data_IF_267598263402
#
_entry.id   IF_267598263402
#
_cell.length_a   1.000
_cell.length_b   1.000
_cell.length_c   1.000
_cell.angle_alpha   90.00
_cell.angle_beta   90.00
_cell.angle_gamma   90.00
#
_symmetry.space_group_name_H-M   'P 1'
#
loop_
_entity.id
_entity.type
_entity.pdbx_description
1 polymer ?
#
# COMPACT_ATOMS: atom_id res chain seq x y z
N UNK A 1 9.09 -14.89 6.81
CA UNK A 1 8.40 -15.63 5.98
C UNK A 1 8.09 -17.40 6.03
N UNK A 2 6.96 -17.51 6.75
CA UNK A 2 6.62 -19.03 6.28
C UNK A 2 6.92 -19.42 5.00
N UNK A 3 7.68 -20.52 4.84
CA UNK A 3 7.56 -21.93 3.85
C UNK A 3 6.30 -22.06 3.77
N UNK A 4 5.55 -21.19 2.90
CA UNK A 4 4.48 -21.81 1.78
C UNK A 4 4.89 -23.00 1.21
N UNK A 5 4.59 -24.35 1.76
CA UNK A 5 4.59 -25.45 0.83
C UNK A 5 3.63 -25.64 0.08
N UNK A 6 4.22 -25.18 -1.33
CA UNK A 6 3.11 -24.97 -2.19
C UNK A 6 2.37 -26.44 -3.10
N UNK A 7 1.82 -26.80 -2.92
CA UNK A 7 0.63 -28.35 -3.25
C UNK A 7 0.57 -27.32 -4.76
N UNK A 8 0.81 -28.55 -6.15
CA UNK A 8 0.81 -28.10 -7.81
C UNK A 8 -0.94 -27.67 -7.66
N UNK A 9 -1.75 -28.28 -6.89
CA UNK A 9 -3.55 -28.13 -7.29
C UNK A 9 -3.67 -27.27 -6.21
N UNK A 10 -3.13 -26.43 -5.81
CA UNK A 10 -4.70 -25.29 -4.87
C UNK A 10 -4.89 -24.35 -5.59
N UNK A 11 -6.20 -23.96 -5.57
CA UNK A 11 -6.97 -22.81 -6.21
C UNK A 11 -6.36 -21.20 -5.57
N UNK A 12 -6.33 -21.57 -4.48
CA UNK A 12 -5.61 -20.93 -3.28
C UNK A 12 -4.29 -20.21 -3.53
N UNK A 13 -2.97 -21.29 -4.38
CA UNK A 13 -2.25 -20.86 -4.48
C UNK A 13 -1.99 -19.87 -5.76
N UNK A 14 -2.72 -20.52 -6.90
CA UNK A 14 -2.97 -19.30 -8.26
C UNK A 14 -3.50 -18.51 -7.68
N UNK A 15 -4.62 -17.73 -6.86
CA UNK A 15 -4.79 -16.81 -6.53
C UNK A 15 -3.69 -15.70 -5.57
N UNK A 16 -3.03 -16.26 -4.94
CA UNK A 16 -1.66 -15.75 -4.40
C UNK A 16 -0.89 -15.59 -5.14
N UNK A 17 -0.35 -16.30 -6.13
CA UNK A 17 0.91 -16.19 -7.03
C UNK A 17 -0.04 -14.70 -7.77
N UNK A 18 -1.12 -15.07 -8.49
CA UNK A 18 -1.58 -13.48 -9.31
C UNK A 18 -1.46 -12.06 -8.65
N UNK A 19 -1.68 -12.33 -7.31
CA UNK A 19 -1.96 -11.47 -6.46
C UNK A 19 -0.70 -10.52 -6.12
N UNK A 20 0.42 -11.45 -5.52
CA UNK A 20 1.68 -11.33 -5.74
C UNK A 20 2.59 -10.30 -7.32
N UNK A 21 2.24 -11.19 -8.37
CA UNK A 21 2.63 -10.60 -9.64
C UNK A 21 2.33 -9.43 -9.89
N UNK A 22 0.72 -8.93 -9.66
CA UNK A 22 0.00 -7.82 -10.03
C UNK A 22 0.72 -7.04 -8.59
N UNK A 23 0.60 -7.34 -7.76
CA UNK A 23 1.78 -6.06 -6.22
C UNK A 23 3.09 -5.82 -6.78
N UNK A 24 3.87 -6.85 -7.90
CA UNK A 24 5.54 -6.53 -7.73
C UNK A 24 5.12 -5.95 -9.10
N UNK A 25 4.35 -5.52 -10.02
CA UNK A 25 3.94 -5.29 -11.19
C UNK A 25 3.97 -3.66 -10.82
N UNK A 26 2.94 -3.42 -9.95
CA UNK A 26 2.89 -1.84 -9.64
C UNK A 26 4.00 -1.21 -8.78
N UNK A 27 4.32 -2.32 -8.19
CA UNK A 27 5.79 -1.80 -7.46
C UNK A 27 6.73 -1.11 -8.18
N UNK A 28 7.08 -2.63 -9.47
CA UNK A 28 8.32 -1.93 -10.22
C UNK A 28 7.39 -0.24 -11.30
N UNK A 29 6.39 -0.65 -11.56
CA UNK A 29 5.97 0.53 -12.30
C UNK A 29 6.45 1.87 -11.57
N UNK A 30 6.12 1.56 -10.42
CA UNK A 30 6.55 3.09 -9.64
C UNK A 30 7.40 3.00 -9.47
N UNK A 31 8.41 2.27 -9.25
CA UNK A 31 10.03 2.52 -8.81
C UNK A 31 10.69 2.89 -9.97
N UNK A 32 10.09 2.79 -11.63
CA UNK A 32 10.81 2.75 -13.01
C UNK A 32 10.11 4.30 -13.37
N UNK A 33 8.78 4.77 -13.10
CA UNK A 33 8.32 6.16 -13.56
C UNK A 33 8.43 7.10 -12.89
N UNK A 34 9.38 6.65 -11.28
CA UNK A 34 9.82 7.71 -10.98
C UNK A 34 11.27 7.99 -11.31
N UNK A 35 11.53 9.17 -11.29
CA UNK A 35 12.78 10.26 -12.15
C UNK A 35 14.24 10.24 -11.49
N UNK A 36 13.66 10.11 -9.71
CA UNK A 36 14.75 9.72 -8.95
C UNK A 36 15.12 8.01 -8.78
N UNK A 37 14.32 7.27 -8.85
CA UNK A 37 14.40 6.17 -8.26
C UNK A 37 14.86 5.30 -9.64
N UNK A 38 14.36 5.77 -10.65
CA UNK A 38 14.82 4.95 -12.49
C UNK A 38 16.44 5.66 -12.35
N UNK A 39 17.13 6.07 -11.65
CA UNK A 39 18.37 6.55 -11.76
C UNK A 39 19.13 5.68 -10.50
N UNK A 40 18.56 5.30 -9.53
CA UNK A 40 19.10 4.39 -8.72
C UNK A 40 19.99 3.24 -9.32
N UNK A 41 21.50 3.16 -9.12
CA UNK A 41 22.60 1.49 -9.94
C UNK A 41 22.12 0.59 -9.43
N UNK A 42 21.11 0.49 -8.22
CA UNK A 42 20.72 -0.73 -7.65
C UNK A 42 19.55 -1.11 -8.52
N UNK A 43 18.71 -0.52 -8.86
CA UNK A 43 17.41 -0.55 -9.45
C UNK A 43 17.43 -1.14 -10.83
N UNK A 44 19.16 -0.27 -11.29
CA UNK A 44 18.85 -0.43 -13.29
C UNK A 44 19.71 -2.05 -12.97
N UNK A 45 21.10 -2.32 -11.74
CA UNK A 45 21.18 -3.28 -12.08
C UNK A 45 20.65 -4.60 -11.53
N UNK A 46 19.27 -4.65 -11.18
CA UNK A 46 18.82 -5.31 -10.03
C UNK A 46 16.73 -5.82 -11.84
N UNK A 47 17.29 -4.82 -12.52
CA UNK A 47 16.59 -5.13 -14.19
C UNK A 47 17.32 -5.19 -14.91
N UNK A 48 18.62 -4.92 -15.38
CA UNK A 48 19.30 -5.40 -16.32
C UNK A 48 20.23 -6.77 -16.16
N UNK A 49 20.30 -7.07 -15.09
CA UNK A 49 21.48 -8.41 -14.79
C UNK A 49 20.52 -9.31 -15.29
N UNK A 50 20.96 -10.22 -16.00
CA UNK A 50 20.41 -11.95 -16.10
C UNK A 50 20.69 -13.28 -15.07
N UNK A 51 21.65 -12.65 -14.34
CA UNK A 51 21.99 -13.49 -12.76
C UNK A 51 21.90 -12.29 -11.89
N UNK A 52 21.08 -12.61 -11.03
CA UNK A 52 20.92 -11.74 -9.14
C UNK A 52 21.97 -12.36 -8.29
N UNK A 53 22.60 -11.50 -7.55
CA UNK A 53 23.60 -11.91 -6.82
C UNK A 53 22.52 -13.02 -5.40
N UNK A 54 23.06 -13.94 -5.05
CA UNK A 54 22.41 -14.77 -3.89
C UNK A 54 22.26 -14.02 -2.88
N UNK A 55 20.92 -13.54 -3.03
CA UNK A 55 20.84 -12.78 -1.60
C UNK A 55 20.83 -13.10 -0.19
N UNK A 56 21.99 -12.20 0.25
CA UNK A 56 22.59 -12.41 1.48
C UNK A 56 21.82 -11.68 2.41
N UNK A 57 21.36 -12.09 4.13
CA UNK A 57 20.91 -11.34 4.79
C UNK A 57 19.41 -10.88 4.97
N UNK A 58 18.71 -11.83 3.79
CA UNK A 58 17.28 -11.62 3.78
C UNK A 58 16.60 -11.43 5.14
N UNK A 59 16.61 -12.30 5.77
CA UNK A 59 16.07 -12.17 7.50
C UNK A 59 15.43 -10.59 7.92
N UNK A 60 16.61 -9.56 7.84
CA UNK A 60 16.15 -8.51 7.99
C UNK A 60 14.91 -7.52 7.10
N UNK A 61 14.80 -8.02 5.68
CA UNK A 61 13.70 -7.33 5.16
C UNK A 61 12.33 -8.19 4.81
N UNK A 62 12.60 -9.22 5.62
CA UNK A 62 11.38 -10.20 6.05
C UNK A 62 10.03 -9.16 6.46
N UNK A 63 8.55 -9.64 5.50
CA UNK A 63 8.02 -8.34 5.85
C UNK A 63 7.58 -7.83 7.28
N UNK A 64 8.12 -8.70 8.70
CA UNK A 64 7.56 -8.69 9.52
C UNK A 64 9.13 -8.04 10.33
N UNK A 65 9.80 -7.56 9.98
CA UNK A 65 11.49 -7.32 10.30
C UNK A 65 11.40 -6.18 9.67
N UNK A 66 10.73 -5.64 8.43
CA UNK A 66 10.22 -4.27 8.05
C UNK A 66 9.63 -3.60 8.67
N UNK A 67 8.42 -4.06 8.76
CA UNK A 67 6.87 -3.76 9.77
C UNK A 67 7.36 -3.79 11.06
N UNK A 68 8.37 -4.54 11.49
CA UNK A 68 8.93 -4.55 13.42
C UNK A 68 10.06 -3.10 12.67
N UNK A 69 10.64 -2.71 11.97
CA UNK A 69 11.63 -1.59 11.88
C UNK A 69 11.00 -0.06 11.63
N UNK A 70 9.44 -0.67 11.31
CA UNK A 70 8.71 0.71 10.71
C UNK A 70 8.02 1.45 12.01
N UNK A 71 7.83 0.04 12.98
CA UNK A 71 6.84 0.11 14.46
C UNK A 71 8.00 0.53 15.22
N UNK A 72 8.99 0.35 15.23
CA UNK A 72 10.20 0.28 16.21
C UNK A 72 10.55 2.00 15.97
N UNK A 73 10.84 2.26 14.43
CA UNK A 73 11.24 3.47 14.04
C UNK A 73 9.96 4.47 15.07
N UNK A 74 8.50 4.50 14.84
CA UNK A 74 7.27 4.73 15.34
C UNK A 74 7.73 4.25 17.27
N UNK A 75 8.19 3.28 17.70
CA UNK A 75 8.39 3.49 19.14
C UNK A 75 9.64 4.41 19.48
N UNK A 76 10.17 4.19 18.65
CA UNK A 76 11.97 5.24 19.09
C UNK A 76 11.43 6.74 19.07
N UNK A 77 10.38 7.48 17.89
CA UNK A 77 10.33 8.57 17.93
C UNK A 77 9.33 8.51 19.69
N UNK A 78 8.75 7.99 20.07
CA UNK A 78 7.86 7.96 21.75
C UNK A 78 8.93 7.74 22.86
N UNK A 79 10.16 7.58 22.21
CA UNK A 79 11.58 7.52 23.37
C UNK A 79 12.85 8.43 23.11
N UNK A 80 12.10 9.48 22.45
CA UNK A 80 13.11 10.42 22.09
C UNK A 80 12.42 11.59 22.74
N UNK A 81 13.11 12.51 23.36
CA UNK A 81 13.05 13.02 24.85
C UNK A 81 12.97 14.51 24.19
N UNK A 82 13.32 14.94 23.19
CA UNK A 82 13.31 16.11 22.49
C UNK A 82 11.61 15.87 21.94
N UNK A 83 10.42 16.46 22.33
CA UNK A 83 9.25 17.03 21.37
C UNK A 83 9.66 17.99 20.33
N UNK A 84 9.65 17.78 19.22
CA UNK A 84 9.66 18.84 18.09
C UNK A 84 7.81 19.74 18.24
N UNK A 85 8.01 21.15 18.18
CA UNK A 85 7.16 21.56 18.33
C UNK A 85 7.55 21.98 16.83
N UNK A 86 6.45 21.46 15.87
CA UNK A 86 6.35 21.80 14.32
C UNK A 86 5.87 23.10 14.31
N UNK A 87 7.22 24.07 13.71
CA UNK A 87 6.67 25.62 13.03
C UNK A 87 6.92 25.29 11.69
N UNK A 88 6.66 24.72 10.90
CA UNK A 88 6.09 24.64 9.48
C UNK A 88 4.84 24.28 9.88
N UNK A 89 3.69 25.41 9.62
CA UNK A 89 2.17 24.46 9.68
C UNK A 89 1.74 23.67 8.50
N UNK A 90 2.30 23.81 7.49
CA UNK A 90 2.16 22.93 5.99
C UNK A 90 2.27 21.21 6.76
N UNK A 91 3.83 21.05 7.07
CA UNK A 91 3.68 20.26 7.94
C UNK A 91 3.00 18.92 8.68
N UNK A 92 2.50 20.30 9.70
CA UNK A 92 1.42 19.68 10.76
C UNK A 92 0.10 19.27 9.77
N UNK A 93 -0.38 20.62 8.93
CA UNK A 93 -1.74 20.54 8.37
C UNK A 93 -1.17 19.24 7.30
N UNK A 94 -0.77 18.72 6.72
CA UNK A 94 -0.22 17.59 5.89
C UNK A 94 -0.43 16.33 6.64
N UNK A 95 0.68 16.18 7.72
CA UNK A 95 0.71 14.90 8.45
C UNK A 95 -1.00 14.74 9.03
N UNK A 96 -1.84 15.63 8.94
CA UNK A 96 -3.14 14.90 9.80
C UNK A 96 -4.01 15.27 8.64
N UNK A 97 -4.08 15.45 7.29
CA UNK A 97 -4.63 15.32 6.24
C UNK A 97 -4.49 13.78 5.92
N UNK A 98 -2.99 13.39 5.95
CA UNK A 98 -2.81 12.09 5.41
C UNK A 98 -3.09 11.08 6.20
N UNK A 99 -3.17 11.28 7.32
CA UNK A 99 -3.44 10.32 8.34
C UNK A 99 -5.36 9.99 8.52
N UNK A 100 -5.90 11.24 8.20
CA UNK A 100 -6.76 11.14 8.14
C UNK A 100 -7.50 10.58 6.90
N UNK A 101 -6.86 10.57 5.84
CA UNK A 101 -7.10 10.04 4.41
C UNK A 101 -6.96 8.18 4.91
N UNK A 102 -5.75 8.12 5.19
CA UNK A 102 -5.28 6.80 5.45
C UNK A 102 -6.35 6.23 6.33
N UNK A 103 -7.23 6.55 7.19
CA UNK A 103 -8.39 6.12 8.31
C UNK A 103 -9.38 5.71 7.55
N UNK A 104 -9.81 7.06 6.48
CA UNK A 104 -10.71 6.43 5.59
C UNK A 104 -10.66 5.72 4.62
N UNK A 105 -9.81 5.01 4.20
CA UNK A 105 -9.24 4.65 3.33
C UNK A 105 -9.18 2.63 3.74
N UNK A 106 -8.60 2.87 4.87
CA UNK A 106 -9.13 1.41 5.64
C UNK A 106 -10.19 1.36 5.71
N UNK A 107 -11.07 2.25 6.44
CA UNK A 107 -12.61 2.02 6.34
C UNK A 107 -13.21 1.50 5.14
N UNK A 108 -13.08 1.71 4.11
CA UNK A 108 -13.51 1.77 2.32
C UNK A 108 -12.60 0.78 2.09
N UNK A 109 -11.55 0.23 2.21
CA UNK A 109 -10.94 -1.28 1.86
C UNK A 109 -11.59 -2.16 2.67
N UNK A 110 -11.92 -2.15 4.41
CA UNK A 110 -12.51 -2.97 4.71
C UNK A 110 -14.20 -3.56 4.09
N UNK A 111 -14.97 -2.45 3.82
CA UNK A 111 -16.16 -2.39 3.27
C UNK A 111 -16.05 -3.50 1.53
N UNK A 112 -15.10 -2.75 1.13
CA UNK A 112 -14.59 -3.49 -0.30
C UNK A 112 -14.35 -4.72 0.03
N UNK A 113 -13.20 -5.34 0.89
CA UNK A 113 -13.13 -6.80 0.98
C UNK A 113 -14.34 -7.47 1.05
N UNK A 114 -15.18 -7.08 1.96
CA UNK A 114 -16.31 -7.82 2.38
C UNK A 114 -17.14 -8.15 1.05
N UNK A 115 -17.70 -6.73 0.12
CA UNK A 115 -18.19 -7.25 -1.03
C UNK A 115 -17.72 -7.90 -1.53
N UNK A 116 -15.90 -8.13 -1.69
CA UNK A 116 -15.10 -9.43 -2.44
C UNK A 116 -15.89 -10.68 -2.12
N UNK A 117 -15.95 -10.92 -0.70
CA UNK A 117 -16.28 -11.97 -0.11
C UNK A 117 -18.00 -12.63 -0.09
N UNK A 118 -18.94 -11.32 -0.18
CA UNK A 118 -20.46 -11.54 -0.39
C UNK A 118 -20.04 -11.64 -2.01
N UNK A 119 -19.85 -11.38 -2.76
CA UNK A 119 -19.95 -11.85 -4.52
C UNK A 119 -19.61 -12.97 -4.84
N UNK A 120 -17.92 -13.55 -3.93
CA UNK A 120 -17.91 -15.15 -3.93
C UNK A 120 -18.43 -16.22 -3.51
N UNK A 121 -19.48 -15.66 -2.54
CA UNK A 121 -20.34 -16.03 -1.63
C UNK A 121 -21.53 -16.35 -2.58
N UNK A 122 -21.73 -15.26 -2.95
CA UNK A 122 -23.15 -15.30 -4.19
C UNK A 122 -22.85 -16.03 -5.37
N UNK A 123 -21.77 -16.01 -5.67
CA UNK A 123 -21.16 -16.90 -6.89
C UNK A 123 -21.72 -18.61 -6.38
N UNK A 124 -21.07 -18.56 -5.53
CA UNK A 124 -20.97 -20.23 -4.91
C UNK A 124 -22.91 -20.63 -5.02
N UNK A 125 -23.02 -20.07 -4.70
CA UNK A 125 -24.90 -19.98 -3.93
C UNK A 125 -25.56 -20.43 -5.73
N UNK A 126 -25.18 -19.34 -6.76
CA UNK A 126 -25.84 -19.27 -7.94
C UNK A 126 -25.37 -21.11 -8.46
N UNK A 127 -24.16 -21.08 -8.64
CA UNK A 127 -23.63 -22.04 -8.95
C UNK A 127 -24.77 -23.87 -7.93
N UNK A 128 -24.95 -23.43 -7.06
CA UNK A 128 -24.97 -24.76 -6.28
C UNK A 128 -27.06 -24.17 -6.95
N UNK A 129 -27.61 -22.94 -7.32
CA UNK A 129 -28.83 -22.97 -8.01
C UNK A 129 -29.10 -23.59 -9.03
N UNK A 130 -28.18 -23.25 -9.97
CA UNK A 130 -27.84 -23.84 -11.13
C UNK A 130 -28.39 -25.33 -11.28
N UNK A 131 -27.45 -25.83 -10.80
CA UNK A 131 -27.23 -27.44 -10.67
C UNK A 131 -28.62 -27.95 -9.92
N UNK A 132 -29.36 -27.31 -8.88
CA UNK A 132 -30.73 -27.88 -8.79
C UNK A 132 -31.70 -27.66 -9.39
N UNK A 133 -31.72 -26.41 -9.80
CA UNK A 133 -32.69 -26.38 -11.03
C UNK A 133 -32.79 -27.44 -12.98
N UNK A 134 -31.07 -27.68 -12.73
CA UNK A 134 -30.90 -28.85 -13.80
C UNK A 134 -31.27 -30.23 -13.10
N UNK A 135 -31.04 -30.27 -12.10
CA UNK A 135 -31.99 -31.94 -11.54
C UNK A 135 -33.12 -31.51 -11.89
N UNK A 136 -34.17 -30.60 -11.22
CA UNK A 136 -35.11 -30.57 -11.18
C UNK A 136 -35.88 -30.60 -12.51
N UNK A 137 -35.37 -29.67 -13.66
CA UNK A 137 -35.63 -30.04 -15.06
C UNK A 137 -35.69 -31.97 -15.88
N UNK A 138 -34.73 -32.01 -15.15
CA UNK A 138 -34.46 -33.52 -15.12
C UNK A 138 -35.77 -34.83 -15.11
N UNK A 139 -35.85 -34.19 -13.54
CA UNK A 139 -37.13 -34.79 -12.98
C UNK A 139 -38.51 -34.67 -13.34
N UNK A 140 -38.67 -33.19 -14.41
CA UNK A 140 -40.31 -32.65 -14.46
C UNK A 140 -40.84 -33.57 -15.44
N UNK A 141 -41.94 -34.33 -15.69
CA UNK A 141 -42.49 -34.89 -16.69
C UNK A 141 -42.89 -33.92 -17.92
N UNK A 142 -43.22 -32.57 -17.48
CA UNK A 142 -43.83 -31.57 -18.35
C UNK A 142 -43.08 -31.11 -19.17
N UNK A 143 -42.74 -31.45 -20.55
CA UNK A 143 -41.52 -31.31 -21.56
C UNK A 143 -41.64 -29.71 -21.37
N UNK A 144 -42.79 -29.18 -21.63
CA UNK A 144 -42.78 -27.57 -21.15
C UNK A 144 -41.60 -27.30 -20.39
N UNK A 145 -42.30 -27.34 -19.28
CA UNK A 145 -41.84 -26.68 -17.88
C UNK A 145 -40.21 -27.36 -17.87
N UNK A 146 -39.94 -28.59 -17.95
CA UNK A 146 -38.59 -29.30 -17.88
C UNK A 146 -37.77 -28.14 -18.71
N UNK A 147 -38.01 -27.96 -19.65
CA UNK A 147 -37.46 -27.00 -21.15
C UNK A 147 -36.70 -26.14 -20.34
N UNK A 148 -37.64 -25.36 -19.87
CA UNK A 148 -37.67 -23.57 -19.31
C UNK A 148 -36.70 -24.26 -17.85
N UNK A 149 -36.59 -25.18 -16.81
CA UNK A 149 -35.76 -24.89 -15.55
C UNK A 149 -34.47 -25.63 -16.22
N UNK A 150 -34.61 -26.34 -17.17
CA UNK A 150 -33.13 -26.48 -17.64
C UNK A 150 -32.19 -25.39 -18.61
N UNK A 151 -33.17 -24.38 -19.05
CA UNK A 151 -32.68 -22.47 -19.59
C UNK A 151 -32.38 -22.24 -18.69
N UNK A 152 -32.80 -22.13 -17.35
CA UNK A 152 -33.11 -21.20 -16.38
C UNK A 152 -31.54 -21.71 -15.70
N UNK A 153 -31.23 -22.95 -15.44
CA UNK A 153 -30.44 -23.20 -14.46
C UNK A 153 -28.81 -22.98 -15.93
N UNK A 154 -29.15 -23.10 -17.25
CA UNK A 154 -27.56 -22.49 -17.71
C UNK A 154 -27.96 -20.86 -18.22
N UNK A 155 -29.03 -20.65 -17.44
CA UNK A 155 -28.69 -18.91 -17.26
C UNK A 155 -28.38 -18.78 -16.29
N UNK A 156 -28.73 -19.21 -15.33
CA UNK A 156 -27.69 -19.05 -13.49
C UNK A 156 -26.53 -19.43 -13.61
N UNK A 157 -26.36 -20.49 -14.49
CA UNK A 157 -24.00 -20.85 -14.85
C UNK A 157 -23.66 -19.70 -15.51
N UNK A 158 -24.37 -18.91 -16.10
CA UNK A 158 -24.11 -17.74 -17.13
C UNK A 158 -23.67 -16.90 -15.61
N UNK A 159 -24.79 -16.28 -15.34
CA UNK A 159 -24.76 -15.73 -14.12
C UNK A 159 -23.33 -15.94 -13.06
N UNK A 160 -23.33 -17.42 -12.87
CA UNK A 160 -22.76 -17.63 -11.79
C UNK A 160 -20.86 -17.19 -12.39
N UNK A 161 -20.67 -17.26 -13.53
CA UNK A 161 -19.46 -16.52 -14.04
C UNK A 161 -19.34 -15.39 -14.46
N UNK A 162 -20.21 -14.65 -14.43
CA UNK A 162 -20.64 -13.21 -14.28
C UNK A 162 -20.11 -12.52 -12.71
N UNK A 163 -20.65 -13.36 -12.02
CA UNK A 163 -20.70 -12.91 -10.29
C UNK A 163 -19.08 -13.50 -10.42
N UNK A 164 -18.11 -14.32 -10.48
CA UNK A 164 -16.91 -14.67 -10.66
C UNK A 164 -15.83 -13.57 -11.35
N UNK A 165 -16.35 -13.47 -12.19
CA UNK A 165 -15.55 -11.98 -12.94
C UNK A 165 -15.45 -10.54 -12.09
N UNK A 166 -17.10 -10.70 -11.70
CA UNK A 166 -17.30 -9.52 -10.64
C UNK A 166 -16.37 -9.31 -9.51
N UNK A 167 -16.19 -10.40 -9.06
CA UNK A 167 -15.80 -10.60 -7.86
C UNK A 167 -13.97 -10.61 -7.99
N UNK A 168 -13.04 -10.89 -9.12
CA UNK A 168 -12.22 -10.49 -9.84
C UNK A 168 -11.93 -9.08 -9.76
N UNK A 169 -12.92 -8.62 -10.08
CA UNK A 169 -12.81 -6.65 -10.27
C UNK A 169 -12.78 -6.21 -9.16
N UNK A 170 -13.87 -6.64 -7.89
CA UNK A 170 -13.87 -5.56 -6.94
C UNK A 170 -12.96 -6.03 -6.39
N UNK A 171 -11.95 -7.20 -6.75
CA UNK A 171 -10.57 -7.69 -5.91
C UNK A 171 -9.25 -6.67 -6.37
N UNK A 172 -9.08 -7.23 -7.48
CA UNK A 172 -8.25 -7.10 -8.36
C UNK A 172 -7.45 -5.78 -8.73
N UNK A 173 -9.08 -4.69 -8.78
CA UNK A 173 -8.92 -3.14 -9.61
C UNK A 173 -9.39 -2.17 -8.36
N UNK A 174 -10.58 -2.79 -7.70
CA UNK A 174 -10.86 -1.80 -6.32
C UNK A 174 -10.18 -2.29 -5.19
N UNK A 175 -10.22 -3.18 -4.61
CA UNK A 175 -9.62 -3.81 -3.31
C UNK A 175 -7.94 -3.09 -3.08
N UNK A 176 -7.52 -3.86 -4.04
CA UNK A 176 -6.02 -3.66 -4.43
C UNK A 176 -5.83 -2.56 -4.22
N UNK A 177 -6.33 -1.52 -5.03
CA UNK A 177 -6.00 -0.35 -5.28
C UNK A 177 -6.00 0.63 -3.78
N UNK A 178 -7.10 -0.03 -3.12
CA UNK A 178 -6.95 1.14 -2.07
C UNK A 178 -6.22 0.03 -0.87
N UNK A 179 -6.13 -0.84 -0.71
CA UNK A 179 -4.49 -1.58 0.25
C UNK A 179 -3.39 -0.76 -0.32
N UNK A 180 -3.27 -0.68 -2.20
CA UNK A 180 -1.64 0.02 -2.28
C UNK A 180 -1.66 1.54 -1.75
N UNK A 181 -2.62 2.37 -1.85
CA UNK A 181 -2.19 3.80 -1.37
C UNK A 181 -2.34 3.92 0.14
N UNK A 182 -2.99 2.84 0.84
CA UNK A 182 -2.61 2.53 1.99
C UNK A 182 -1.05 2.54 2.54
N UNK A 183 -0.74 1.70 1.82
CA UNK A 183 1.07 1.16 2.17
C UNK A 183 1.75 2.15 1.85
N UNK A 184 1.22 2.80 0.63
CA UNK A 184 1.97 4.24 0.12
C UNK A 184 1.76 5.61 1.09
N UNK A 185 0.55 5.69 1.81
CA UNK A 185 0.03 6.61 2.72
C UNK A 185 0.90 6.72 4.00
N UNK A 186 1.42 5.03 4.39
CA UNK A 186 2.27 4.35 5.84
C UNK A 186 4.03 5.10 5.46
N UNK A 187 3.95 4.84 4.08
CA UNK A 187 5.89 5.31 3.57
C UNK A 187 5.64 6.77 3.60
N UNK A 188 4.81 7.44 3.07
CA UNK A 188 4.80 8.94 3.57
C UNK A 188 4.93 9.36 4.87
N UNK A 189 3.78 9.27 5.99
CA UNK A 189 4.09 9.61 7.73
C UNK A 189 5.47 8.43 7.72
N UNK A 190 6.03 7.90 7.27
CA UNK A 190 7.48 7.31 7.17
C UNK A 190 8.21 8.29 6.96
N UNK A 191 8.27 9.43 5.75
CA UNK A 191 9.09 10.29 5.28
C UNK A 191 8.80 11.44 6.49
N UNK A 192 7.45 11.85 7.06
CA UNK A 192 7.59 12.90 7.99
C UNK A 192 8.31 12.62 9.54
N UNK A 193 8.35 11.11 9.41
CA UNK A 193 9.21 10.44 10.50
C UNK A 193 10.88 10.80 10.59
N UNK A 194 10.94 9.91 9.41
CA UNK A 194 12.48 10.61 8.98
C UNK A 194 12.57 12.12 9.27
N UNK A 195 11.70 13.31 8.57
CA UNK A 195 12.48 14.84 9.15
C UNK A 195 12.09 14.72 10.83
N UNK A 196 11.52 14.31 11.40
CA UNK A 196 11.19 14.97 13.44
C UNK A 196 12.80 14.12 13.37
N UNK A 197 13.62 12.59 12.90
CA UNK A 197 14.56 12.30 13.41
C UNK A 197 15.41 13.14 12.87
N UNK A 198 15.90 13.95 11.72
CA UNK A 198 16.75 15.00 12.10
C UNK A 198 16.59 16.15 12.31
N UNK A 199 15.34 16.55 12.87
CA UNK A 199 15.22 17.94 13.78
C UNK A 199 15.74 17.39 14.92
N UNK A 200 15.65 16.18 15.26
CA UNK A 200 15.94 16.05 16.80
C UNK A 200 17.15 15.89 17.02
N UNK A 201 17.89 15.26 15.22
CA UNK A 201 19.48 15.27 15.70
C UNK A 201 20.19 16.28 15.40
N UNK A 202 19.50 17.60 15.10
CA UNK A 202 20.19 18.36 14.79
C UNK A 202 20.34 19.28 16.56
N UNK A 203 19.07 18.99 17.14
CA UNK A 203 18.43 19.59 18.58
C UNK A 203 19.91 19.13 19.75
N UNK A 204 19.82 17.74 19.40
CA UNK A 204 20.83 17.08 20.26
C UNK A 204 22.18 17.62 19.87
N UNK A 205 22.60 17.87 18.88
CA UNK A 205 23.87 18.27 18.69
C UNK A 205 24.25 19.70 19.20
N UNK A 206 22.99 20.61 18.51
CA UNK A 206 23.16 21.55 19.30
C UNK A 206 23.22 21.99 21.28
N UNK A 207 22.54 21.25 21.83
CA UNK A 207 22.30 20.82 22.89
C UNK A 207 23.98 20.66 23.24
N UNK A 208 24.62 19.81 22.85
CA UNK A 208 26.14 18.89 22.95
C UNK A 208 27.01 20.16 22.89
N UNK A 209 26.76 21.12 22.08
CA UNK A 209 27.49 22.16 21.68
C UNK A 209 27.39 23.10 22.65
N UNK A 210 26.38 23.21 22.69
CA UNK A 210 26.21 24.41 24.37
C UNK A 210 26.91 23.79 25.67
N UNK A 211 26.86 22.54 25.50
CA UNK A 211 27.77 22.09 27.11
C UNK A 211 28.91 22.10 26.75
N UNK A 212 29.55 22.13 25.92
CA UNK A 212 30.80 22.02 25.26
C UNK A 212 31.39 23.66 25.59
N UNK A 213 30.68 24.46 25.04
CA UNK A 213 31.15 25.53 25.21
C UNK A 213 30.79 26.77 26.82
N UNK A 214 29.66 26.07 27.50
CA UNK A 214 29.78 25.89 28.89
C UNK A 214 31.07 25.45 29.43
N UNK A 215 31.61 24.09 29.09
CA UNK A 215 32.62 23.72 30.03
C UNK A 215 33.88 24.35 29.34
N UNK A 216 34.02 25.60 28.30
CA UNK A 216 35.18 26.10 28.07
C UNK A 216 35.18 27.13 28.35
N UNK A 217 33.99 28.10 29.12
CA UNK A 217 34.06 29.51 29.79
C UNK A 217 34.48 28.59 30.94
N UNK A 218 34.54 27.70 31.59
CA UNK A 218 34.73 27.16 33.28
C UNK A 218 35.88 26.56 33.47
N UNK A 219 36.82 26.12 31.96
CA UNK A 219 38.11 26.28 32.00
C UNK A 219 39.05 27.50 31.87
N UNK A 220 38.69 28.41 31.27
CA UNK A 220 38.72 29.92 30.88
C UNK A 220 38.49 30.55 32.65
N UNK A 221 37.61 30.24 32.95
CA UNK A 221 37.62 31.36 34.18
C UNK A 221 38.81 30.28 35.54
N UNK A 222 38.78 28.88 35.29
CA UNK A 222 39.69 27.69 36.43
C UNK A 222 41.21 28.66 35.75
N UNK A 223 41.28 29.00 34.95
CA UNK A 223 42.69 29.32 34.45
C UNK A 223 43.55 28.51 33.71
N UNK A 224 42.61 27.04 33.43
CA UNK A 224 43.82 26.21 32.95
C UNK A 224 44.30 26.15 31.46
N UNK A 225 45.05 26.50 30.94
CA UNK A 225 45.33 27.11 29.64
C UNK A 225 45.28 26.00 28.43
N UNK A 226 46.30 24.33 29.02
CA UNK A 226 46.30 23.43 28.71
C UNK A 226 45.62 22.50 27.90
N UNK A 227 44.30 22.61 28.22
CA UNK A 227 42.90 22.08 27.93
C UNK A 227 42.48 22.92 27.44
N UNK A 228 42.36 24.14 27.32
CA UNK A 228 41.82 25.43 26.67
C UNK A 228 41.60 25.02 24.90
N UNK A 229 42.80 24.65 24.16
CA UNK A 229 43.20 24.27 22.86
C UNK A 229 42.42 23.07 22.41
N UNK A 230 42.04 21.83 23.35
CA UNK A 230 41.59 20.72 23.37
C UNK A 230 39.94 21.25 22.82
N UNK A 231 39.36 21.96 24.07
CA UNK A 231 38.37 22.06 24.29
C UNK A 231 37.52 23.23 22.96
N UNK A 232 38.78 24.01 22.34
CA UNK A 232 38.07 25.27 21.38
C UNK A 232 38.40 24.38 19.93
N UNK A 233 39.06 23.36 19.79
CA UNK A 233 38.84 22.15 18.84
C UNK A 233 37.57 21.19 18.55
N UNK A 234 37.49 20.90 20.00
CA UNK A 234 36.07 19.78 19.77
C UNK A 234 34.74 20.76 19.74
N UNK A 235 35.09 22.24 20.18
CA UNK A 235 33.67 23.24 20.47
C UNK A 235 33.53 23.47 18.14
N UNK A 236 34.76 23.25 17.54
CA UNK A 236 34.77 23.70 16.10
C UNK A 236 34.33 22.35 15.20
N UNK A 237 34.63 21.52 16.26
CA UNK A 237 34.17 20.15 15.41
C UNK A 237 32.84 19.83 15.81
N UNK A 238 31.65 20.58 16.69
CA UNK A 238 30.69 20.20 17.09
C UNK A 238 29.84 21.18 16.50
N UNK A 239 30.51 22.65 15.84
CA UNK A 239 29.96 23.79 15.56
C UNK A 239 29.72 22.80 14.11
N UNK A 240 30.31 22.12 13.13
CA UNK A 240 30.44 21.53 12.33
C UNK A 240 28.95 20.93 11.76
N UNK A 241 29.23 19.79 12.74
CA UNK A 241 28.47 18.86 13.15
C UNK A 241 26.70 19.46 13.18
N UNK A 242 26.60 20.61 13.84
CA UNK A 242 25.45 20.90 13.99
C UNK A 242 25.01 21.71 12.91
N UNK A 243 25.91 22.38 11.63
CA UNK A 243 25.87 23.10 10.56
C UNK A 243 25.36 22.08 9.56
N UNK A 244 25.93 20.51 9.52
CA UNK A 244 25.56 19.74 8.78
C UNK A 244 24.06 19.27 8.97
N UNK A 245 24.05 18.90 10.46
CA UNK A 245 22.49 18.46 10.70
C UNK A 245 21.21 19.44 10.15
N UNK A 246 21.68 20.86 10.40
CA UNK A 246 20.95 21.96 10.14
C UNK A 246 20.29 21.46 8.53
N UNK A 247 21.78 21.95 7.89
CA UNK A 247 21.57 21.16 6.29
C UNK A 247 20.98 20.14 6.02
N UNK A 248 21.07 18.49 6.90
CA UNK A 248 20.51 17.79 6.38
C UNK A 248 19.19 17.58 6.63
N UNK A 249 18.78 18.23 7.78
CA UNK A 249 17.14 18.51 8.13
C UNK A 249 16.47 19.41 6.87
N UNK A 250 16.87 20.41 6.20
CA UNK A 250 15.87 21.25 5.47
C UNK A 250 16.34 20.45 4.18
N UNK A 251 17.09 20.17 3.53
CA UNK A 251 17.22 19.30 2.90
C UNK A 251 16.35 17.74 2.34
N UNK A 252 15.93 17.50 4.03
CA UNK A 252 14.90 16.38 4.16
C UNK A 252 13.73 17.18 3.88
N UNK A 253 13.45 18.12 4.65
CA UNK A 253 12.42 18.87 4.44
C UNK A 253 11.76 19.19 3.02
N UNK A 254 12.68 19.93 2.08
CA UNK A 254 12.63 19.93 0.96
C UNK A 254 12.23 18.97 0.25
N UNK A 255 12.96 17.94 0.27
CA UNK A 255 12.40 16.68 -0.44
C UNK A 255 11.45 15.31 -0.08
N UNK A 256 10.70 15.93 1.35
CA UNK A 256 9.83 15.01 1.41
C UNK A 256 8.43 15.84 1.06
N UNK A 257 8.59 17.35 0.89
CA UNK A 257 7.59 18.24 0.50
C UNK A 257 7.54 18.37 -0.71
N UNK A 258 8.56 18.08 -1.69
CA UNK A 258 8.25 17.86 -3.29
C UNK A 258 7.57 16.19 -3.69
N UNK A 259 8.02 15.50 -2.76
CA UNK A 259 7.88 13.94 -2.90
C UNK A 259 6.13 13.47 -2.18
N UNK A 260 5.74 14.72 -1.43
CA UNK A 260 4.38 14.57 -1.06
C UNK A 260 3.30 15.21 -2.02
N UNK A 261 4.08 16.47 -2.87
CA UNK A 261 3.11 16.73 -3.98
C UNK A 261 2.94 16.14 -4.75
N UNK A 262 4.06 15.41 -5.66
CA UNK A 262 4.57 14.36 -6.77
C UNK A 262 3.03 13.28 -6.67
N UNK A 263 3.54 12.87 -5.12
CA UNK A 263 2.47 11.39 -4.92
C UNK A 263 0.74 11.72 -5.08
N UNK A 264 0.29 13.00 -4.27
CA UNK A 264 -0.84 13.80 -4.39
C UNK A 264 -0.92 14.18 -5.56
N UNK A 265 -0.67 14.06 -6.58
CA UNK A 265 -0.86 14.59 -8.46
C UNK A 265 -1.07 12.95 -8.43
N UNK A 266 0.08 11.89 -8.57
CA UNK A 266 -0.13 10.63 -9.42
C UNK A 266 -1.52 9.38 -8.63
N UNK A 267 -1.55 9.85 -7.24
CA UNK A 267 -2.53 9.29 -6.28
C UNK A 267 -3.97 10.08 -7.20
N UNK A 268 -4.16 10.79 -7.54
CA UNK A 268 -4.76 11.55 -8.08
C UNK A 268 -5.80 10.97 -8.99
N UNK A 269 -4.50 10.30 -10.40
CA UNK A 269 -4.45 10.40 -11.49
C UNK A 269 -5.21 8.98 -11.41
N UNK A 270 -4.24 7.89 -10.98
CA UNK A 270 -4.37 6.67 -10.28
C UNK A 270 -6.26 6.13 -10.03
N UNK A 271 -6.09 6.67 -8.95
CA UNK A 271 -7.39 6.75 -8.21
C UNK A 271 -8.94 6.99 -9.44
N UNK A 272 -8.82 7.89 -10.58
CA UNK A 272 -9.71 8.15 -11.20
C UNK A 272 -9.67 7.11 -12.55
N UNK A 273 -8.47 6.87 -13.06
CA UNK A 273 -8.47 5.90 -14.10
C UNK A 273 -8.97 4.80 -13.61
N UNK A 274 -8.08 3.98 -12.41
CA UNK A 274 -8.77 2.62 -11.89
C UNK A 274 -10.14 2.87 -11.38
N UNK A 275 -10.97 3.73 -10.80
CA UNK A 275 -12.36 3.62 -10.20
C UNK A 275 -13.11 4.05 -11.87
N UNK A 276 -12.02 4.49 -12.71
CA UNK A 276 -13.02 4.43 -14.13
C UNK A 276 -13.17 2.77 -15.26
N UNK A 277 -12.36 2.17 -15.14
CA UNK A 277 -12.03 0.99 -15.41
C UNK A 277 -12.91 -0.32 -14.59
N UNK A 278 -13.21 0.38 -13.46
CA UNK A 278 -14.00 -0.23 -12.31
C UNK A 278 -15.32 -0.28 -12.36
N UNK A 279 -16.10 0.96 -13.14
CA UNK A 279 -17.27 1.24 -13.30
C UNK A 279 -17.64 1.10 -14.72
N UNK A 280 -16.66 0.80 -15.06
CA UNK A 280 -16.87 0.24 -16.69
C UNK A 280 -16.77 -1.19 -16.88
N UNK A 281 -16.32 -2.08 -16.42
CA UNK A 281 -16.22 -3.76 -15.70
C UNK A 281 -17.73 -3.73 -15.23
N UNK A 282 -18.20 -2.65 -14.18
CA UNK A 282 -19.77 -2.80 -13.62
C UNK A 282 -20.09 -2.81 -14.78
N UNK A 283 -20.30 -1.80 -15.53
CA UNK A 283 -21.54 -1.30 -16.11
C UNK A 283 -21.49 -2.73 -17.82
N UNK A 284 -20.45 -3.20 -18.09
CA UNK A 284 -20.37 -4.17 -19.02
C UNK A 284 -21.08 -5.35 -18.06
N UNK A 285 -21.25 -5.66 -17.07
CA UNK A 285 -21.50 -6.69 -16.40
C UNK A 285 -23.00 -6.91 -15.97
N UNK A 286 -23.54 -5.85 -15.92
CA UNK A 286 -24.81 -5.41 -15.77
C UNK A 286 -25.69 -5.46 -17.48
N UNK A 287 -24.88 -4.98 -18.33
CA UNK A 287 -25.49 -5.18 -19.58
C UNK A 287 -25.38 -6.39 -20.19
N UNK A 288 -24.55 -7.26 -19.55
CA UNK A 288 -24.34 -9.30 -19.99
C UNK A 288 -25.38 -9.59 -19.28
N UNK A 289 -26.13 -9.28 -17.94
CA UNK A 289 -26.89 -9.62 -17.33
C UNK A 289 -28.62 -9.54 -17.33
N UNK A 290 -28.32 -8.12 -17.99
CA UNK A 290 -29.71 -7.92 -18.61
C UNK A 290 -29.93 -8.94 -20.21
N UNK A 291 -29.00 -9.26 -20.98
CA UNK A 291 -29.02 -9.86 -22.00
C UNK A 291 -29.57 -11.38 -21.79
N UNK A 292 -29.19 -11.89 -20.46
CA UNK A 292 -29.30 -12.89 -20.40
C UNK A 292 -30.57 -13.52 -19.70
N UNK A 293 -30.98 -12.57 -19.21
CA UNK A 293 -32.73 -12.63 -18.56
C UNK A 293 -33.81 -12.46 -19.80
N UNK A 294 -32.83 -11.34 -20.87
CA UNK A 294 -34.27 -11.39 -21.84
C UNK A 294 -34.01 -12.36 -23.08
N UNK A 295 -33.01 -13.29 -23.08
CA UNK A 295 -32.83 -14.43 -24.02
C UNK A 295 -33.71 -15.16 -23.10
N UNK A 296 -33.87 -15.53 -21.77
CA UNK A 296 -34.50 -16.30 -20.97
C UNK A 296 -36.30 -16.09 -21.37
N UNK A 297 -36.48 -14.26 -21.43
CA UNK A 297 -37.65 -14.65 -21.35
C UNK A 297 -38.83 -15.30 -21.85
N UNK A 298 -39.05 -15.57 -23.14
CA UNK A 298 -39.31 -16.29 -24.05
C UNK A 298 -39.93 -17.63 -23.62
N UNK A 299 -39.26 -18.42 -23.11
CA UNK A 299 -39.37 -19.73 -22.32
C UNK A 299 -40.26 -19.80 -21.44
N UNK A 300 -39.86 -18.86 -20.51
CA UNK A 300 -40.37 -18.65 -19.09
C UNK A 300 -42.24 -18.38 -19.90
N UNK A 301 -42.21 -17.33 -20.54
CA UNK A 301 -43.74 -17.61 -21.33
C UNK A 301 -44.30 -18.39 -21.44
N UNK A 302 -43.68 -19.41 -22.44
CA UNK A 302 -43.95 -20.79 -22.72
C UNK A 302 -44.50 -21.62 -21.94
N UNK A 303 -44.54 -21.78 -20.59
CA UNK A 303 -44.96 -22.04 -19.37
C UNK A 303 -46.24 -21.61 -18.98
N UNK A 304 -46.59 -20.69 -19.19
CA UNK A 304 -47.69 -19.84 -18.75
C UNK A 304 -48.93 -20.08 -19.18
#
# INVERSE_FOLDING_TARGET
>A
MTKVKVGMDDSSSVEFVERRRAALERYLQRVVSHPLLLQDPDVREFLEREDLPRAVNTQALSGAGFLKMITKASDAVSKMTIKMNESDSWFEDKFQEVEAEEQQLRKLHAVVDSLVNHRKELCGNTAIFAKSMAMLGNSEDNTALSRALSQLAEVEDKMEQLHQEQAASDFFIFAELLADYIRLLGAVRGGFDQRIRAWQRWQEAQSTLQKKREAEAKLLWANKPDKLQQAKEEIGEWEARVTQYERDFDRIGMTVRKEVLRFEKEKAKDFKSQIIRYLEAMLQSQQRLIKFWEAFLPEAKAIA
#
